data_IF_672165608508
#
_entry.id   IF_672165608508
#
_cell.length_a   1.000
_cell.length_b   1.000
_cell.length_c   1.000
_cell.angle_alpha   90.00
_cell.angle_beta   90.00
_cell.angle_gamma   90.00
#
_symmetry.space_group_name_H-M   'P 1'
#
loop_
_entity.id
_entity.type
_entity.pdbx_description
1 polymer ?
#
# COMPACT_ATOMS: atom_id res chain seq x y z
N UNK A 1 4.53 0.87 -15.07
CA UNK A 1 4.35 -0.35 -16.16
C UNK A 1 3.97 0.12 -17.79
N UNK A 2 3.00 1.10 -17.73
CA UNK A 2 2.42 1.07 -19.26
C UNK A 2 3.61 2.06 -19.86
N UNK A 3 4.23 3.05 -19.18
CA UNK A 3 5.20 3.78 -19.92
C UNK A 3 6.16 3.10 -20.44
N UNK A 4 6.64 2.11 -19.56
CA UNK A 4 7.87 1.20 -19.36
C UNK A 4 7.89 0.35 -20.69
N UNK A 5 6.66 -0.21 -20.61
CA UNK A 5 6.33 -1.34 -21.81
C UNK A 5 6.47 -0.68 -23.42
N UNK A 6 5.77 0.64 -23.65
CA UNK A 6 5.71 1.46 -24.42
C UNK A 6 7.46 1.90 -25.17
N UNK A 7 7.91 2.16 -23.90
CA UNK A 7 9.72 2.06 -24.11
C UNK A 7 10.35 0.93 -24.76
N UNK A 8 10.32 0.04 -23.99
CA UNK A 8 10.94 -1.08 -24.34
C UNK A 8 10.77 -1.73 -25.54
N UNK A 9 9.04 -1.41 -25.63
CA UNK A 9 8.39 -1.85 -27.42
C UNK A 9 9.51 -1.27 -28.70
N UNK A 10 9.47 0.44 -28.21
CA UNK A 10 10.17 1.56 -29.27
C UNK A 10 11.48 0.90 -29.10
N UNK A 11 12.48 0.44 -27.96
CA UNK A 11 13.52 0.18 -27.73
C UNK A 11 13.66 -1.29 -29.12
N UNK A 12 13.12 -2.25 -28.48
CA UNK A 12 13.27 -3.71 -28.97
C UNK A 12 13.03 -3.46 -30.90
N UNK A 13 11.83 -2.25 -31.24
CA UNK A 13 12.19 -2.04 -32.80
C UNK A 13 13.09 -1.79 -33.46
N UNK A 14 13.43 -0.97 -32.36
CA UNK A 14 14.74 0.17 -32.83
C UNK A 14 16.34 -0.89 -33.12
N UNK A 15 16.02 -1.79 -32.12
CA UNK A 15 17.06 -3.47 -32.58
C UNK A 15 17.10 -4.29 -33.14
N UNK A 16 15.65 -4.80 -33.32
CA UNK A 16 15.85 -5.33 -34.20
C UNK A 16 15.89 -4.90 -36.08
N UNK A 17 15.73 -3.76 -35.98
CA UNK A 17 16.04 -3.04 -37.31
C UNK A 17 17.53 -2.78 -37.19
N UNK A 18 18.39 -2.72 -36.52
CA UNK A 18 20.22 -2.66 -35.93
C UNK A 18 20.61 -3.94 -36.29
N UNK A 19 19.90 -4.83 -36.03
CA UNK A 19 19.95 -6.24 -35.74
C UNK A 19 19.87 -6.79 -37.50
N UNK A 20 18.66 -6.15 -38.10
CA UNK A 20 18.42 -6.89 -39.42
C UNK A 20 20.19 -6.28 -40.67
N UNK A 21 20.17 -5.05 -39.98
CA UNK A 21 21.43 -4.31 -41.09
C UNK A 21 22.75 -4.98 -40.31
N UNK A 22 22.98 -5.42 -39.48
CA UNK A 22 24.39 -6.29 -38.99
C UNK A 22 23.84 -7.18 -39.68
N UNK A 23 22.88 -8.16 -39.22
CA UNK A 23 22.90 -9.51 -40.47
C UNK A 23 23.04 -9.66 -41.86
N UNK A 24 22.71 -8.61 -42.33
CA UNK A 24 23.03 -8.30 -43.82
C UNK A 24 24.64 -7.92 -44.23
N UNK A 25 25.11 -7.08 -43.30
CA UNK A 25 26.56 -6.58 -43.25
C UNK A 25 27.24 -7.72 -43.18
N UNK A 26 27.21 -8.78 -42.18
CA UNK A 26 27.94 -10.10 -41.75
C UNK A 26 27.37 -11.44 -42.87
N UNK A 27 26.60 -11.22 -43.79
CA UNK A 27 26.24 -12.04 -45.37
C UNK A 27 26.92 -12.10 -45.93
N UNK A 28 27.55 -10.45 -46.28
CA UNK A 28 28.50 -10.06 -46.90
C UNK A 28 29.51 -10.04 -46.82
N UNK A 29 30.18 -10.21 -45.58
CA UNK A 29 31.38 -10.61 -44.93
C UNK A 29 31.95 -9.16 -44.55
N UNK A 30 31.06 -8.21 -44.21
CA UNK A 30 31.38 -6.37 -43.58
C UNK A 30 31.12 -6.44 -42.63
N UNK A 31 30.44 -7.59 -41.66
CA UNK A 31 30.52 -7.53 -39.97
C UNK A 31 30.85 -8.77 -39.26
N UNK A 32 31.59 -9.14 -38.37
CA UNK A 32 31.92 -10.07 -37.40
C UNK A 32 30.93 -10.78 -36.93
N UNK A 33 31.48 -12.05 -36.66
CA UNK A 33 30.27 -12.75 -35.94
C UNK A 33 30.53 -12.38 -34.30
N UNK A 34 30.79 -11.40 -33.84
CA UNK A 34 31.20 -11.24 -32.58
C UNK A 34 29.76 -9.61 -32.89
N UNK A 35 29.81 -9.29 -33.70
CA UNK A 35 28.98 -8.13 -33.53
C UNK A 35 27.35 -8.75 -33.96
N UNK A 36 27.27 -9.38 -34.56
CA UNK A 36 25.51 -10.17 -34.81
C UNK A 36 25.10 -10.98 -33.35
N UNK A 37 26.30 -11.64 -32.81
CA UNK A 37 26.08 -11.89 -31.47
C UNK A 37 25.83 -10.87 -30.57
N UNK A 38 26.31 -9.86 -30.48
CA UNK A 38 26.09 -8.95 -29.09
C UNK A 38 24.57 -8.32 -29.83
N UNK A 39 24.70 -7.82 -31.29
CA UNK A 39 23.23 -7.94 -31.65
C UNK A 39 21.97 -8.54 -31.10
N UNK A 40 22.05 -10.21 -31.63
CA UNK A 40 20.97 -10.52 -31.30
C UNK A 40 20.99 -11.02 -29.57
N UNK A 41 22.01 -10.72 -28.99
CA UNK A 41 21.58 -10.43 -27.41
C UNK A 41 20.62 -9.62 -27.13
N UNK A 42 21.07 -7.96 -27.82
CA UNK A 42 20.29 -7.17 -27.09
C UNK A 42 18.70 -7.25 -27.61
N UNK A 43 18.58 -7.57 -28.93
CA UNK A 43 17.24 -8.08 -28.93
C UNK A 43 16.74 -8.93 -28.29
N UNK A 44 17.14 -10.38 -27.73
CA UNK A 44 16.53 -11.03 -27.02
C UNK A 44 16.62 -10.38 -25.85
N UNK A 45 17.28 -9.81 -25.18
CA UNK A 45 17.15 -8.93 -24.15
C UNK A 45 15.73 -8.15 -23.86
N UNK A 46 15.69 -7.25 -24.87
CA UNK A 46 14.93 -6.56 -25.18
C UNK A 46 12.99 -7.48 -25.39
N UNK A 47 13.21 -8.53 -26.36
CA UNK A 47 12.20 -9.37 -26.26
C UNK A 47 11.54 -10.07 -24.67
N UNK A 48 13.00 -10.27 -23.43
CA UNK A 48 12.60 -10.62 -22.15
C UNK A 48 11.86 -9.62 -21.54
N UNK A 49 12.81 -8.00 -21.66
CA UNK A 49 12.51 -7.06 -20.80
C UNK A 49 10.89 -6.60 -21.22
N UNK A 50 10.16 -6.80 -22.02
CA UNK A 50 9.13 -6.73 -23.04
C UNK A 50 7.95 -7.46 -21.93
N UNK A 51 8.24 -8.82 -21.85
CA UNK A 51 7.81 -9.52 -21.20
C UNK A 51 7.55 -9.63 -19.48
N UNK A 52 8.54 -9.01 -19.20
CA UNK A 52 8.92 -8.72 -17.79
C UNK A 52 7.66 -7.75 -17.39
N UNK A 53 7.90 -6.18 -18.48
CA UNK A 53 7.33 -5.40 -17.97
C UNK A 53 5.44 -5.06 -18.90
N UNK A 54 5.30 -6.02 -19.41
CA UNK A 54 3.82 -6.44 -19.32
C UNK A 54 3.21 -7.41 -18.38
N UNK A 55 4.23 -8.57 -17.92
CA UNK A 55 3.62 -8.76 -16.79
C UNK A 55 3.71 -8.09 -15.48
N UNK A 56 4.34 -7.11 -15.44
CA UNK A 56 3.88 -6.24 -14.40
C UNK A 56 3.10 -5.07 -14.52
N UNK A 57 2.81 -4.86 -15.79
CA UNK A 57 1.18 -3.92 -16.32
C UNK A 57 0.39 -5.25 -15.59
N UNK A 58 0.09 -6.07 -16.03
CA UNK A 58 -1.03 -6.87 -15.40
C UNK A 58 -1.07 -7.43 -14.58
N UNK A 59 -0.04 -7.52 -13.55
CA UNK A 59 0.14 -7.39 -12.33
C UNK A 59 -0.82 -6.12 -11.37
N UNK A 60 -0.69 -5.16 -11.75
CA UNK A 60 -0.81 -4.04 -11.23
C UNK A 60 -2.11 -3.65 -11.59
N UNK A 61 -3.07 -3.92 -13.17
CA UNK A 61 -3.85 -4.02 -13.90
C UNK A 61 -4.86 -5.16 -12.42
N UNK A 62 -4.81 -5.96 -12.34
CA UNK A 62 -5.12 -7.01 -11.18
C UNK A 62 -5.62 -6.27 -9.89
N UNK A 63 -4.45 -5.57 -9.44
CA UNK A 63 -4.25 -5.24 -8.40
C UNK A 63 -5.47 -3.99 -8.27
N UNK A 64 -5.35 -3.29 -9.07
CA UNK A 64 -6.24 -2.24 -9.19
C UNK A 64 -8.16 -2.62 -9.34
N UNK A 65 -8.11 -3.58 -9.91
CA UNK A 65 -9.28 -4.56 -10.25
C UNK A 65 -9.77 -4.84 -9.04
N UNK A 66 -9.28 -5.36 -8.21
CA UNK A 66 -9.22 -5.75 -6.70
C UNK A 66 -9.81 -4.64 -5.82
N UNK A 67 -9.14 -3.41 -5.95
CA UNK A 67 -9.04 -2.50 -4.95
C UNK A 67 -10.55 -1.30 -5.59
N UNK A 68 -10.63 -1.86 -6.90
CA UNK A 68 -12.02 -1.12 -7.13
C UNK A 68 -12.98 -1.92 -7.07
N UNK A 69 -12.89 -3.43 -7.02
CA UNK A 69 -14.21 -3.91 -5.91
C UNK A 69 -15.73 -4.47 -6.86
N UNK A 70 -15.28 -3.52 -8.03
CA UNK A 70 -17.12 -3.42 -8.76
C UNK A 70 -16.73 -4.82 -9.99
N UNK A 71 -17.77 -5.27 -10.65
CA UNK A 71 -17.92 -6.04 -11.77
C UNK A 71 -17.08 -5.52 -13.10
N UNK A 72 -17.75 -4.09 -13.22
CA UNK A 72 -17.44 -3.48 -14.43
C UNK A 72 -15.92 -2.76 -13.69
N UNK A 73 -15.30 -2.93 -13.02
CA UNK A 73 -13.59 -2.43 -12.63
C UNK A 73 -12.79 -2.43 -13.69
N UNK A 74 -12.82 -3.30 -14.69
CA UNK A 74 -12.01 -3.85 -15.70
C UNK A 74 -12.10 -2.50 -16.53
N UNK A 75 -13.47 -2.01 -17.31
CA UNK A 75 -14.00 -1.17 -18.25
C UNK A 75 -13.62 0.05 -18.06
N UNK A 76 -13.42 0.67 -16.14
CA UNK A 76 -13.17 1.73 -15.67
C UNK A 76 -11.75 2.19 -15.62
N UNK A 77 -10.69 1.20 -15.67
CA UNK A 77 -9.34 1.34 -15.65
C UNK A 77 -8.66 2.04 -17.03
N UNK A 78 -8.68 3.27 -17.59
CA UNK A 78 -7.68 3.80 -18.43
C UNK A 78 -6.72 2.97 -19.36
N UNK A 79 -6.90 2.37 -20.26
CA UNK A 79 -5.45 1.69 -21.06
C UNK A 79 -4.22 2.35 -21.50
N UNK A 80 -4.54 3.68 -21.23
CA UNK A 80 -3.40 4.65 -21.91
C UNK A 80 -2.86 5.86 -20.71
N UNK A 81 -1.96 5.92 -20.52
CA UNK A 81 -1.20 6.59 -19.71
C UNK A 81 -1.82 8.35 -20.04
N UNK A 82 -2.10 8.88 -18.36
CA UNK A 82 -2.18 10.42 -18.76
C UNK A 82 -1.16 11.35 -18.67
N UNK A 83 -0.87 12.05 -19.80
CA UNK A 83 -0.05 12.89 -20.08
C UNK A 83 -0.10 14.24 -19.17
N UNK A 84 -0.76 14.25 -18.06
CA UNK A 84 -1.07 15.07 -17.35
C UNK A 84 -0.84 14.67 -15.84
N UNK A 85 -0.05 15.57 -15.13
CA UNK A 85 0.48 15.00 -13.57
C UNK A 85 -0.94 15.11 -12.85
N UNK A 86 -1.46 13.41 -11.68
CA UNK A 86 -2.60 13.11 -11.58
C UNK A 86 -2.23 13.96 -10.24
N UNK A 87 -1.71 14.20 -9.87
CA UNK A 87 -1.44 14.47 -8.21
C UNK A 87 -1.44 16.13 -7.88
N UNK A 88 -1.39 17.03 -7.22
CA UNK A 88 -0.59 18.24 -6.82
C UNK A 88 0.03 18.14 -6.47
N UNK A 89 1.34 18.57 -6.69
CA UNK A 89 2.87 18.66 -6.56
C UNK A 89 3.45 19.15 -5.05
N UNK A 90 2.35 20.50 -4.44
CA UNK A 90 3.67 21.16 -3.56
C UNK A 90 1.55 20.99 -2.03
N UNK A 91 1.65 20.63 -0.85
CA UNK A 91 0.86 20.22 -0.06
C UNK A 91 1.47 20.76 1.07
N UNK A 92 1.04 21.83 1.95
CA UNK A 92 1.84 22.27 2.90
C UNK A 92 1.47 21.27 4.06
N UNK A 93 2.25 20.55 4.85
CA UNK A 93 2.05 19.81 5.87
C UNK A 93 1.86 20.35 7.54
N UNK A 94 1.47 21.09 7.12
CA UNK A 94 1.19 22.15 8.86
C UNK A 94 1.84 21.58 9.87
N UNK A 95 1.40 22.18 11.19
CA UNK A 95 1.78 21.92 12.31
C UNK A 95 1.95 20.53 12.71
N UNK A 96 2.61 19.97 13.46
CA UNK A 96 2.31 18.40 13.96
C UNK A 96 1.58 18.72 15.28
N UNK A 97 1.03 19.45 16.14
CA UNK A 97 0.21 19.26 16.59
C UNK A 97 -1.39 19.36 16.15
N UNK A 98 -1.66 19.70 14.42
CA UNK A 98 -2.68 19.73 13.98
C UNK A 98 -3.08 17.96 13.33
N UNK A 99 -2.07 17.61 13.80
CA UNK A 99 -1.99 16.06 12.92
C UNK A 99 -2.36 15.30 13.93
N UNK A 100 -2.29 15.40 15.32
CA UNK A 100 -2.78 14.91 16.18
C UNK A 100 -4.33 14.51 15.96
N UNK A 101 -5.10 15.90 15.96
CA UNK A 101 -6.34 16.09 15.91
C UNK A 101 -7.24 15.72 14.69
N UNK A 102 -6.37 15.29 13.39
CA UNK A 102 -7.39 15.28 12.13
C UNK A 102 -6.55 13.86 11.35
N UNK A 103 -5.70 13.04 12.26
CA UNK A 103 -5.68 11.80 11.96
C UNK A 103 -6.37 10.70 12.12
N UNK A 104 -6.97 9.85 11.32
CA UNK A 104 -7.98 8.62 11.44
C UNK A 104 -7.37 7.58 12.52
N UNK A 105 -6.23 7.40 12.76
CA UNK A 105 -5.26 6.34 13.44
C UNK A 105 -5.13 7.17 14.82
N UNK A 106 -4.94 8.10 15.12
CA UNK A 106 -4.32 8.51 15.92
C UNK A 106 -5.52 8.87 16.90
N UNK A 107 -7.20 9.34 16.36
CA UNK A 107 -8.47 9.28 17.17
C UNK A 107 -8.89 8.10 17.15
N UNK A 108 -8.50 6.57 16.55
CA UNK A 108 -8.92 5.26 17.09
C UNK A 108 -8.32 4.80 17.78
N UNK A 109 -7.22 5.30 18.18
CA UNK A 109 -6.30 4.89 19.17
C UNK A 109 -6.33 5.69 20.82
N UNK A 110 -6.88 7.29 20.54
CA UNK A 110 -7.64 7.95 21.63
C UNK A 110 -9.10 7.03 22.08
N UNK A 111 -9.93 6.62 21.45
CA UNK A 111 -11.42 6.20 21.39
C UNK A 111 -11.10 4.57 22.14
N UNK A 112 -9.91 4.16 22.08
CA UNK A 112 -9.44 2.63 22.51
C UNK A 112 -9.12 2.82 23.84
N UNK A 113 -8.50 4.17 23.99
CA UNK A 113 -7.67 4.50 25.36
C UNK A 113 -9.05 4.53 26.00
N UNK A 114 -9.80 5.67 25.94
CA UNK A 114 -11.00 6.18 26.51
C UNK A 114 -11.98 4.96 26.66
N UNK A 115 -12.36 3.50 25.77
CA UNK A 115 -12.67 2.50 26.19
C UNK A 115 -11.89 1.84 27.76
N UNK A 116 -10.88 1.63 27.60
CA UNK A 116 -9.95 1.21 28.75
C UNK A 116 -10.34 1.63 29.64
N UNK A 117 -10.28 3.45 29.87
CA UNK A 117 -10.46 3.91 30.75
C UNK A 117 -11.81 3.48 31.46
N UNK A 118 -13.09 3.23 30.85
CA UNK A 118 -14.25 2.72 31.26
C UNK A 118 -14.34 1.40 31.52
N UNK A 119 -13.26 0.61 31.33
CA UNK A 119 -13.30 -0.58 31.61
C UNK A 119 -12.37 -0.57 32.80
N UNK A 120 -11.72 0.38 33.16
CA UNK A 120 -11.55 0.97 34.98
C UNK A 120 -12.76 0.74 36.10
N UNK A 121 -13.54 1.69 34.93
CA UNK A 121 -14.63 1.96 36.15
C UNK A 121 -15.61 0.94 36.23
N UNK A 122 -15.78 -0.10 35.17
CA UNK A 122 -16.25 -1.11 35.38
C UNK A 122 -16.03 -2.45 36.27
N UNK A 123 -14.41 -2.86 36.05
CA UNK A 123 -13.84 -3.30 36.99
C UNK A 123 -14.10 -2.99 38.81
N UNK A 124 -14.00 -1.76 39.03
CA UNK A 124 -14.07 -0.79 40.35
C UNK A 124 -15.92 -0.80 40.90
N UNK A 125 -16.40 -0.63 39.88
CA UNK A 125 -17.51 -1.47 40.14
C UNK A 125 -18.39 -2.99 40.70
N UNK A 126 -17.24 -3.69 40.13
CA UNK A 126 -17.56 -5.13 40.80
C UNK A 126 -17.18 -5.28 42.11
N UNK A 127 -16.29 -3.89 43.02
CA UNK A 127 -16.22 -3.97 44.32
C UNK A 127 -17.58 -3.67 45.43
N UNK A 128 -18.50 -2.87 44.85
CA UNK A 128 -19.91 -2.54 44.94
C UNK A 128 -20.97 -3.27 45.03
N UNK A 129 -22.19 -3.50 45.85
CA UNK A 129 -22.54 -4.22 45.52
C UNK A 129 -23.85 -4.56 44.26
N UNK A 130 -23.67 -5.82 43.91
CA UNK A 130 -24.77 -5.78 42.72
C UNK A 130 -26.11 -5.74 43.32
N UNK A 131 -27.24 -4.93 42.56
CA UNK A 131 -28.33 -5.31 42.47
C UNK A 131 -29.64 -5.73 41.40
N UNK A 132 -29.89 -6.77 41.60
CA UNK A 132 -30.50 -7.78 40.76
C UNK A 132 -32.00 -7.34 40.59
N UNK A 133 -32.70 -7.50 39.66
CA UNK A 133 -34.15 -7.17 39.71
C UNK A 133 -34.49 -8.02 38.65
N UNK A 134 -35.32 -9.05 39.07
CA UNK A 134 -36.13 -9.90 38.12
C UNK A 134 -37.92 -10.02 38.38
N UNK A 135 -37.91 -10.12 37.64
CA UNK A 135 -39.89 -10.04 37.35
C UNK A 135 -40.72 -10.87 36.21
N UNK A 136 -41.80 -11.36 37.03
CA UNK A 136 -42.39 -12.11 35.44
C UNK A 136 -44.37 -11.11 35.84
N UNK A 137 -44.99 -11.14 34.76
CA UNK A 137 -46.16 -11.14 35.18
C UNK A 137 -46.79 -11.86 33.73
N UNK A 138 -48.27 -11.79 34.21
CA UNK A 138 -48.93 -12.91 32.61
C UNK A 138 -49.77 -13.84 34.00
N UNK A 139 -49.63 -15.13 33.31
CA UNK A 139 -51.15 -15.92 33.46
C UNK A 139 -50.06 -17.16 33.86
N UNK A 140 -50.83 -18.16 34.67
CA UNK A 140 -50.10 -19.60 35.50
C UNK A 140 -51.61 -20.24 35.15
N UNK A 141 -51.67 -21.76 35.20
CA UNK A 141 -52.39 -22.54 35.12
C UNK A 141 -51.56 -24.27 35.21
N UNK A 142 -52.28 -25.00 36.35
CA UNK A 142 -51.32 -26.09 36.12
C UNK A 142 -52.36 -27.01 35.07
N UNK A 143 -52.93 -26.88 34.61
CA UNK A 143 -53.73 -27.15 33.06
C UNK A 143 -53.56 -26.09 32.02
N UNK A 144 -52.83 -26.42 30.91
CA UNK A 144 -53.04 -24.94 29.92
C UNK A 144 -54.30 -25.25 29.24
N UNK A 145 -55.41 -25.50 29.76
CA UNK A 145 -56.87 -25.49 29.17
C UNK A 145 -57.75 -24.02 30.72
N UNK A 146 -56.49 -23.76 31.42
CA UNK A 146 -57.14 -22.62 32.42
C UNK A 146 -56.29 -21.28 32.12
N UNK A 147 -55.25 -21.28 31.13
CA UNK A 147 -54.02 -20.66 30.84
C UNK A 147 -54.42 -19.14 30.87
N UNK A 148 -56.20 -18.78 30.38
CA UNK A 148 -56.44 -17.54 29.82
C UNK A 148 -58.04 -17.26 30.51
N UNK A 149 -57.80 -17.97 31.52
CA UNK A 149 -59.52 -17.73 32.45
C UNK A 149 -59.36 -16.86 33.38
N UNK A 150 -60.68 -16.51 34.12
CA UNK A 150 -60.54 -15.45 34.87
C UNK A 150 -59.54 -16.02 36.51
N UNK A 151 -58.94 -15.46 36.89
CA UNK A 151 -58.23 -16.22 38.24
C UNK A 151 -56.62 -16.46 37.69
N UNK A 152 -56.45 -16.32 36.84
CA UNK A 152 -55.11 -17.31 36.42
C UNK A 152 -53.68 -16.07 36.44
N UNK A 153 -53.99 -15.23 36.67
CA UNK A 153 -52.91 -13.82 36.90
C UNK A 153 -51.63 -14.05 38.06
N UNK A 154 -51.13 -14.40 37.47
CA UNK A 154 -49.62 -14.32 37.86
C UNK A 154 -48.89 -13.34 38.11
N UNK A 155 -47.72 -12.83 38.92
CA UNK A 155 -46.82 -12.04 38.76
C UNK A 155 -46.14 -12.91 39.43
N UNK A 156 -44.39 -12.26 39.42
CA UNK A 156 -43.34 -12.42 40.35
C UNK A 156 -42.44 -11.21 40.35
N UNK A 157 -41.93 -10.61 41.72
CA UNK A 157 -40.74 -9.81 41.70
C UNK A 157 -39.99 -10.39 42.67
N UNK A 158 -38.89 -10.54 42.59
CA UNK A 158 -37.40 -11.24 42.88
C UNK A 158 -36.14 -10.26 42.94
N UNK A 159 -35.97 -9.18 43.97
CA UNK A 159 -34.61 -8.15 44.19
C UNK A 159 -33.49 -9.22 44.53
N UNK A 160 -32.46 -9.17 44.20
CA UNK A 160 -31.40 -10.01 45.05
C UNK A 160 -30.27 -8.69 45.18
N UNK A 161 -29.74 -8.69 46.32
CA UNK A 161 -28.02 -7.99 46.57
C UNK A 161 -27.27 -9.28 46.52
N UNK A 162 -26.04 -8.65 45.95
CA UNK A 162 -24.85 -9.27 46.18
C UNK A 162 -23.83 -8.27 46.29
N UNK A 163 -22.97 -8.73 47.78
CA UNK A 163 -21.70 -7.86 47.81
C UNK A 163 -20.54 -8.93 48.26
N UNK A 164 -19.60 -9.11 47.73
CA UNK A 164 -18.39 -10.06 47.88
C UNK A 164 -17.95 -9.95 49.22
N UNK A 165 -17.23 -10.81 50.38
CA UNK A 165 -16.44 -9.61 51.75
C UNK A 165 -15.41 -10.43 50.71
N UNK A 166 -15.28 -11.86 50.68
CA UNK A 166 -14.13 -12.58 50.06
C UNK A 166 -14.34 -13.02 48.88
N UNK A 167 -13.21 -12.92 47.89
CA UNK A 167 -13.40 -13.45 46.53
C UNK A 167 -11.82 -13.94 45.89
N UNK A 168 -10.95 -14.08 47.23
CA UNK A 168 -9.80 -14.52 47.28
C UNK A 168 -8.68 -13.82 46.00
N UNK A 169 -9.37 -12.44 46.04
CA UNK A 169 -8.04 -11.30 45.38
C UNK A 169 -8.73 -10.92 43.49
N UNK A 170 -10.13 -11.71 43.56
CA UNK A 170 -10.43 -11.19 42.08
C UNK A 170 -10.38 -10.08 41.63
N UNK A 171 -11.18 -9.50 42.16
CA UNK A 171 -11.68 -8.00 42.04
C UNK A 171 -10.18 -7.25 41.90
N UNK A 172 -9.41 -7.49 42.63
CA UNK A 172 -7.89 -6.94 42.81
C UNK A 172 -7.37 -7.25 41.43
N UNK A 173 -7.32 -8.69 41.50
CA UNK A 173 -6.59 -8.93 40.14
C UNK A 173 -7.75 -8.14 38.38
N UNK A 174 -8.70 -7.95 38.99
CA UNK A 174 -9.91 -7.62 37.48
C UNK A 174 -9.12 -5.72 37.76
N UNK A 175 -9.09 -5.55 38.17
CA UNK A 175 -9.05 -3.96 38.75
C UNK A 175 -7.08 -3.90 37.95
N UNK A 176 -6.33 -4.37 38.33
CA UNK A 176 -5.21 -4.24 38.27
C UNK A 176 -4.84 -4.29 36.92
N UNK A 177 -5.53 -6.24 35.97
CA UNK A 177 -5.65 -5.83 34.52
C UNK A 177 -5.70 -4.89 33.83
N UNK A 178 -7.16 -3.95 34.38
CA UNK A 178 -7.93 -3.43 33.41
C UNK A 178 -6.92 -1.88 33.76
N UNK A 179 -6.42 -1.70 34.88
CA UNK A 179 -5.12 -0.61 35.23
C UNK A 179 -4.00 -0.78 33.63
N UNK A 180 -3.40 -2.46 33.79
CA UNK A 180 -2.13 -2.35 33.08
C UNK A 180 -2.70 -2.11 31.42
N UNK A 181 -4.38 -2.67 31.04
CA UNK A 181 -4.41 -2.74 29.74
C UNK A 181 -4.68 -0.91 29.63
N UNK A 182 -5.55 -0.36 30.58
CA UNK A 182 -5.29 1.13 30.29
C UNK A 182 -4.07 1.84 29.77
N UNK A 183 -2.44 1.53 30.84
CA UNK A 183 -1.41 1.65 30.64
C UNK A 183 -0.41 1.30 29.31
N UNK A 184 -1.13 0.32 28.74
CA UNK A 184 -0.72 -0.14 27.50
C UNK A 184 -1.73 0.19 25.95
N UNK A 185 -2.30 0.76 26.39
CA UNK A 185 -3.27 1.37 25.33
C UNK A 185 -2.92 3.11 25.17
N UNK A 186 -2.36 3.76 26.51
CA UNK A 186 -1.73 4.70 26.45
C UNK A 186 0.12 4.45 25.52
N UNK A 187 0.65 3.70 25.97
CA UNK A 187 1.44 4.20 25.44
C UNK A 187 1.59 3.12 24.02
N UNK A 188 0.18 2.56 23.20
CA UNK A 188 -0.20 2.70 21.84
C UNK A 188 -0.48 3.74 20.85
N UNK A 189 -1.16 4.70 22.21
CA UNK A 189 -1.56 5.98 21.48
C UNK A 189 -0.31 6.65 21.64
N UNK A 190 0.35 6.57 22.36
CA UNK A 190 1.80 7.31 22.46
C UNK A 190 2.83 6.80 20.65
N UNK A 191 2.68 5.89 20.82
CA UNK A 191 3.10 5.05 19.89
C UNK A 191 2.98 5.12 18.06
N UNK A 192 1.56 5.46 18.37
CA UNK A 192 0.65 6.26 17.23
C UNK A 192 1.43 7.35 16.54
N UNK A 193 1.24 8.10 17.79
CA UNK A 193 1.69 9.42 17.09
C UNK A 193 3.09 9.25 16.68
N UNK A 194 3.76 9.31 17.53
CA UNK A 194 5.07 9.10 17.12
C UNK A 194 5.81 8.16 15.45
N UNK A 195 4.72 6.82 15.70
CA UNK A 195 5.12 7.02 13.67
C UNK A 195 4.24 7.42 12.96
N UNK A 196 3.41 8.35 13.26
CA UNK A 196 2.65 9.25 12.67
C UNK A 196 3.62 10.43 12.13
N UNK A 197 4.65 10.99 12.93
CA UNK A 197 5.52 11.85 12.97
C UNK A 197 6.73 11.55 11.99
N UNK A 198 7.21 10.09 12.49
CA UNK A 198 7.64 9.67 11.55
C UNK A 198 7.64 9.14 9.90
N UNK A 199 6.73 8.61 9.96
CA UNK A 199 6.10 8.62 8.73
C UNK A 199 5.69 10.32 7.57
N UNK A 200 5.20 10.81 8.44
CA UNK A 200 5.47 12.60 7.47
C UNK A 200 6.66 13.31 7.19
N UNK A 201 7.82 13.03 8.18
CA UNK A 201 9.50 13.42 8.03
C UNK A 201 9.63 12.50 7.27
N UNK A 202 9.27 11.44 6.63
CA UNK A 202 10.09 10.54 5.81
C UNK A 202 9.45 10.53 4.38
N UNK A 203 7.87 11.16 4.26
CA UNK A 203 7.35 11.40 3.15
C UNK A 203 7.85 12.53 2.52
N UNK A 204 7.99 13.54 3.41
CA UNK A 204 8.98 15.18 3.03
C UNK A 204 9.86 15.16 3.06
N UNK A 205 10.79 14.26 3.57
CA UNK A 205 12.48 13.99 3.28
C UNK A 205 12.68 13.49 1.45
N UNK A 206 11.43 12.10 1.36
CA UNK A 206 11.48 11.80 -0.03
C UNK A 206 10.87 12.45 -1.07
N UNK A 207 10.03 13.68 -0.38
CA UNK A 207 9.42 14.40 -1.51
C UNK A 207 10.51 15.34 -2.35
N UNK A 208 11.51 15.87 -0.62
CA UNK A 208 12.68 16.63 -1.34
C UNK A 208 13.42 16.11 -2.27
N UNK A 209 14.08 15.23 -1.45
CA UNK A 209 14.92 14.15 -2.31
C UNK A 209 14.45 13.76 -3.83
N UNK A 210 13.60 13.32 -4.24
CA UNK A 210 13.09 12.84 -5.30
C UNK A 210 12.71 13.86 -6.17
N UNK A 211 12.46 14.96 -5.61
CA UNK A 211 12.45 16.30 -7.06
C UNK A 211 13.57 16.30 -7.17
N UNK A 212 14.36 16.65 -6.77
CA UNK A 212 15.94 16.62 -6.94
C UNK A 212 17.23 15.69 -7.84
N UNK A 213 16.53 14.42 -7.27
CA UNK A 213 16.39 13.05 -8.31
C UNK A 213 15.86 13.09 -9.65
N UNK A 214 14.80 13.27 -9.72
CA UNK A 214 13.97 12.99 -11.16
C UNK A 214 14.73 14.20 -12.07
N UNK A 215 15.26 15.71 -11.44
CA UNK A 215 15.70 16.34 -12.55
C UNK A 215 17.28 15.76 -13.17
N UNK A 216 18.09 15.37 -11.65
CA UNK A 216 19.37 14.71 -12.33
C UNK A 216 19.17 13.67 -13.22
N UNK A 217 18.05 12.67 -12.98
CA UNK A 217 18.13 11.62 -13.69
C UNK A 217 17.17 11.86 -15.19
N UNK A 218 15.89 13.09 -15.15
CA UNK A 218 15.84 13.75 -16.47
C UNK A 218 17.41 14.07 -17.28
N UNK A 219 17.84 14.69 -16.56
CA UNK A 219 19.47 15.55 -17.35
C UNK A 219 20.38 14.26 -17.92
N UNK A 220 20.86 13.22 -17.38
CA UNK A 220 21.60 11.96 -17.54
C UNK A 220 20.52 11.40 -18.52
N UNK A 221 19.22 10.94 -18.62
CA UNK A 221 18.91 10.37 -19.90
C UNK A 221 18.89 11.31 -20.84
N UNK A 222 18.41 12.75 -20.99
CA UNK A 222 18.55 13.49 -22.21
C UNK A 222 20.45 13.13 -22.94
N UNK A 223 21.73 13.28 -21.73
CA UNK A 223 22.94 12.89 -22.06
C UNK A 223 23.06 11.67 -22.42
N UNK A 224 22.61 10.89 -22.22
CA UNK A 224 22.78 9.51 -22.66
C UNK A 224 22.20 9.59 -24.05
N UNK A 225 20.50 9.62 -24.47
CA UNK A 225 20.38 9.90 -25.87
C UNK A 225 21.17 10.75 -26.90
N UNK A 226 21.80 11.81 -26.66
CA UNK A 226 22.76 12.36 -27.31
C UNK A 226 24.18 11.13 -27.28
N UNK A 227 24.59 11.50 -26.24
CA UNK A 227 25.65 10.35 -26.67
C UNK A 227 25.59 8.76 -27.37
N UNK A 228 24.15 8.16 -27.47
CA UNK A 228 23.33 7.27 -28.41
C UNK A 228 23.68 7.75 -29.49
N UNK A 229 23.30 9.14 -30.07
CA UNK A 229 23.37 9.60 -31.12
C UNK A 229 24.56 9.43 -31.74
N UNK A 230 25.46 10.26 -31.08
CA UNK A 230 27.36 10.92 -31.35
C UNK A 230 27.67 9.13 -31.75
N UNK A 231 27.36 7.85 -30.59
CA UNK A 231 28.18 6.55 -31.27
C UNK A 231 27.40 5.90 -32.12
N UNK A 232 26.12 6.27 -32.61
CA UNK A 232 25.62 5.66 -33.61
C UNK A 232 26.42 5.97 -35.08
N UNK A 233 25.79 7.54 -35.18
CA UNK A 233 27.01 7.95 -36.04
C UNK A 233 28.84 7.78 -36.39
N UNK A 234 29.38 7.70 -35.08
CA UNK A 234 30.69 7.18 -35.41
C UNK A 234 30.81 5.59 -36.02
N UNK A 235 30.24 4.60 -35.53
CA UNK A 235 30.10 3.96 -35.96
C UNK A 235 29.42 3.35 -37.20
N UNK A 236 28.56 4.27 -37.41
CA UNK A 236 28.28 4.16 -39.53
C UNK A 236 29.20 4.66 -40.06
N UNK A 237 30.22 5.62 -39.86
CA UNK A 237 30.99 6.07 -40.43
C UNK A 237 32.24 5.55 -40.39
N UNK A 238 32.41 4.17 -39.64
CA UNK A 238 33.61 3.20 -39.64
C UNK A 238 34.80 3.78 -38.44
N UNK A 239 34.50 4.80 -37.95
CA UNK A 239 35.73 5.24 -36.93
C UNK A 239 35.39 5.00 -35.39
N UNK A 240 34.61 4.17 -35.43
CA UNK A 240 34.58 3.92 -34.29
C UNK A 240 33.61 2.25 -33.75
N UNK A 241 34.58 1.34 -32.67
CA UNK A 241 33.76 0.05 -32.83
C UNK A 241 32.37 -0.18 -32.65
N UNK A 242 31.40 -1.15 -32.45
CA UNK A 242 30.19 -1.93 -32.23
C UNK A 242 30.01 -1.59 -30.65
N UNK A 243 31.43 -1.81 -30.21
CA UNK A 243 31.04 -2.01 -28.76
C UNK A 243 30.68 -0.78 -27.87
N UNK A 244 31.28 0.75 -28.28
CA UNK A 244 30.96 1.75 -27.99
C UNK A 244 28.90 2.23 -28.72
N UNK A 245 28.96 1.54 -29.56
CA UNK A 245 27.58 1.89 -29.69
C UNK A 245 26.65 1.19 -28.92
N UNK A 246 26.86 0.13 -28.68
CA UNK A 246 26.33 -0.86 -28.05
C UNK A 246 26.19 -0.90 -26.64
N UNK A 247 27.21 -0.46 -25.64
CA UNK A 247 27.32 0.54 -24.84
C UNK A 247 26.35 1.83 -24.44
N UNK A 248 26.36 2.77 -25.47
CA UNK A 248 25.86 3.91 -25.44
C UNK A 248 23.86 3.73 -25.33
N UNK A 249 23.79 2.06 -26.25
CA UNK A 249 22.46 2.02 -26.16
C UNK A 249 21.88 0.91 -25.61
N UNK A 250 22.59 0.32 -23.85
CA UNK A 250 22.63 -0.55 -23.05
C UNK A 250 22.52 0.75 -22.00
N UNK A 251 23.37 1.86 -21.74
CA UNK A 251 23.00 3.05 -20.98
C UNK A 251 22.33 4.07 -21.11
N UNK A 252 21.62 4.20 -22.22
CA UNK A 252 20.53 5.18 -22.87
C UNK A 252 19.39 4.16 -21.97
N UNK A 253 19.00 3.19 -22.55
CA UNK A 253 17.86 2.04 -22.20
C UNK A 253 17.40 2.16 -21.01
N UNK A 254 19.06 1.83 -20.09
CA UNK A 254 18.95 2.01 -18.48
C UNK A 254 18.72 3.06 -17.97
N UNK A 255 19.25 4.45 -18.54
CA UNK A 255 18.55 5.76 -18.09
C UNK A 255 17.77 6.15 -18.05
N UNK A 256 17.07 6.05 -19.12
CA UNK A 256 15.18 6.01 -19.63
C UNK A 256 14.21 5.33 -18.81
N UNK A 257 15.03 3.88 -18.15
CA UNK A 257 13.73 3.08 -17.65
C UNK A 257 14.02 3.21 -16.08
N UNK A 258 15.24 4.38 -15.51
CA UNK A 258 14.87 4.44 -14.77
C UNK A 258 14.52 6.08 -13.71
#
# INVERSE_FOLDING_TARGET
>A
AQRRLALTQQTLVSREYSFALISRHRAVGNATALDYQEALGLVEQSRADEEAALRQKQQAFNALVLLLGTADAAKSIPEKPSEQPLLVQDIAAGSPSSLIERRPDILAAEHRLQARNADIGAARAAFFPRITLTGSFGTSSAQMSGLFDGGSRSWSFIPTLSLPIFDGGRNRAGLNLAEARKDSAVAAYEGTIQTAFREVADALAATDTLRREEQARRALANTSNESLKLAKARYEGGIDSHLRYLDAQRNNFANETA
#
